data_IF_870760611571
#
_entry.id   IF_870760611571
#
_cell.length_a   1.000
_cell.length_b   1.000
_cell.length_c   1.000
_cell.angle_alpha   90.00
_cell.angle_beta   90.00
_cell.angle_gamma   90.00
#
_symmetry.space_group_name_H-M   'P 1'
#
loop_
_entity.id
_entity.type
_entity.pdbx_description
1 polymer ?
#
# COMPACT_ATOMS: atom_id res chain seq x y z
N UNK A 1 -64.61 -18.72 -57.06
CA UNK A 1 -64.68 -17.51 -57.49
C UNK A 1 -64.50 -16.72 -56.09
N UNK A 2 -63.56 -16.47 -55.94
CA UNK A 2 -63.04 -15.36 -54.05
C UNK A 2 -63.18 -14.43 -54.40
N UNK A 3 -63.61 -13.34 -53.56
CA UNK A 3 -63.68 -12.18 -53.42
C UNK A 3 -64.04 -12.28 -51.66
N UNK A 4 -62.50 -11.82 -51.13
CA UNK A 4 -61.87 -10.51 -50.53
C UNK A 4 -62.70 -9.90 -49.62
N UNK A 5 -62.12 -9.19 -48.67
CA UNK A 5 -61.66 -7.82 -47.48
C UNK A 5 -62.70 -8.05 -46.10
N UNK A 6 -61.95 -7.36 -45.35
CA UNK A 6 -62.06 -7.19 -44.21
C UNK A 6 -61.26 -7.32 -42.88
N UNK A 7 -60.59 -5.78 -42.78
CA UNK A 7 -59.66 -5.77 -41.79
C UNK A 7 -59.76 -6.04 -40.28
N UNK A 8 -59.03 -6.01 -39.66
CA UNK A 8 -58.95 -5.86 -38.07
C UNK A 8 -59.25 -4.21 -37.75
N UNK A 9 -59.79 -4.36 -36.44
CA UNK A 9 -59.92 -3.27 -35.20
C UNK A 9 -60.29 -3.87 -34.01
N UNK A 10 -59.14 -4.02 -33.19
CA UNK A 10 -59.00 -4.29 -31.48
C UNK A 10 -59.38 -3.05 -30.70
N UNK A 11 -60.40 -3.34 -29.67
CA UNK A 11 -60.51 -1.74 -29.61
C UNK A 11 -60.06 -2.10 -27.58
N UNK A 12 -59.17 -1.05 -27.43
CA UNK A 12 -59.56 -0.18 -26.38
C UNK A 12 -59.10 -0.67 -25.03
N UNK A 13 -57.46 -0.60 -24.83
CA UNK A 13 -56.74 -0.54 -23.51
C UNK A 13 -57.48 0.81 -22.25
N UNK A 14 -57.91 -0.36 -21.13
CA UNK A 14 -58.12 0.73 -20.24
C UNK A 14 -58.01 -0.22 -18.83
N UNK A 15 -56.55 -0.64 -18.40
CA UNK A 15 -56.20 -1.21 -17.05
C UNK A 15 -54.84 -0.04 -16.76
N UNK A 16 -54.97 0.31 -15.92
CA UNK A 16 -53.69 1.61 -15.33
C UNK A 16 -54.07 1.00 -14.03
N UNK A 17 -52.26 0.23 -13.96
CA UNK A 17 -51.52 0.03 -12.61
C UNK A 17 -50.84 0.56 -12.65
N UNK A 18 -50.94 1.76 -11.60
CA UNK A 18 -50.40 2.75 -10.46
C UNK A 18 -48.74 1.94 -10.58
N UNK A 19 -47.66 1.79 -11.06
CA UNK A 19 -46.50 1.66 -10.41
C UNK A 19 -45.78 2.96 -10.65
N UNK A 20 -45.94 3.85 -9.59
CA UNK A 20 -44.73 4.95 -9.14
C UNK A 20 -44.69 4.45 -7.77
N UNK A 21 -43.43 4.00 -7.77
CA UNK A 21 -42.52 3.08 -6.71
C UNK A 21 -41.44 2.43 -7.10
N UNK A 22 -41.11 3.35 -7.98
CA UNK A 22 -39.56 3.03 -7.96
C UNK A 22 -38.63 4.32 -8.48
N UNK A 23 -38.36 4.95 -7.35
CA UNK A 23 -37.67 6.45 -7.31
C UNK A 23 -36.32 5.28 -7.20
N UNK A 24 -35.93 4.59 -8.23
CA UNK A 24 -34.70 4.00 -8.41
C UNK A 24 -33.68 4.38 -8.04
N UNK A 25 -32.87 4.40 -6.79
CA UNK A 25 -31.38 4.55 -6.30
C UNK A 25 -30.71 4.65 -7.45
N UNK A 26 -30.53 6.19 -7.66
CA UNK A 26 -29.49 7.02 -7.95
C UNK A 26 -28.60 7.32 -6.98
N UNK A 27 -28.27 6.31 -5.95
CA UNK A 27 -27.18 6.33 -5.51
C UNK A 27 -26.13 6.62 -7.06
N UNK A 28 -25.52 8.13 -6.63
CA UNK A 28 -24.49 8.44 -7.48
C UNK A 28 -23.25 7.57 -6.45
N UNK A 29 -22.79 6.49 -6.88
CA UNK A 29 -21.56 6.36 -6.43
C UNK A 29 -20.84 6.90 -5.98
N UNK A 30 -20.62 7.96 -4.86
CA UNK A 30 -19.98 8.91 -5.24
C UNK A 30 -18.49 8.46 -5.11
N UNK A 31 -18.34 9.06 -6.06
CA UNK A 31 -16.54 8.40 -6.41
C UNK A 31 -15.57 8.92 -5.30
N UNK A 32 -15.66 7.88 -4.49
CA UNK A 32 -14.61 7.93 -3.12
C UNK A 32 -13.61 8.55 -3.54
N UNK A 33 -13.04 9.43 -2.58
CA UNK A 33 -11.78 10.16 -2.28
C UNK A 33 -10.57 9.42 -2.86
N UNK A 34 -9.87 10.42 -3.90
CA UNK A 34 -8.51 9.06 -4.23
C UNK A 34 -7.52 9.18 -3.06
N UNK A 35 -7.63 10.60 -2.68
CA UNK A 35 -6.73 10.15 -1.22
C UNK A 35 -7.29 9.03 0.09
N UNK A 36 -8.35 9.44 0.04
CA UNK A 36 -8.77 7.96 0.61
C UNK A 36 -8.71 6.78 0.10
N UNK A 37 -9.08 6.30 -0.90
CA UNK A 37 -8.54 5.14 -1.35
C UNK A 37 -7.18 4.48 -1.37
N UNK A 38 -6.22 5.56 -1.54
CA UNK A 38 -4.97 5.16 -1.40
C UNK A 38 -4.43 5.01 0.59
N UNK A 39 -5.39 5.55 1.15
CA UNK A 39 -5.11 5.24 2.71
C UNK A 39 -5.58 4.16 2.75
N UNK A 40 -6.51 3.55 2.24
CA UNK A 40 -7.42 2.33 2.78
C UNK A 40 -6.68 1.38 2.16
N UNK A 41 -6.14 1.47 0.92
CA UNK A 41 -5.13 0.50 0.35
C UNK A 41 -4.15 0.26 0.92
N UNK A 42 -3.06 1.28 1.64
CA UNK A 42 -1.72 1.40 2.27
C UNK A 42 -2.10 0.33 3.59
N UNK A 43 -3.35 0.90 4.29
CA UNK A 43 -3.52 0.02 5.25
C UNK A 43 -3.83 -1.44 4.86
N UNK A 44 -4.38 -1.88 3.72
CA UNK A 44 -4.70 -3.19 3.58
C UNK A 44 -3.56 -3.96 3.12
N UNK A 45 -2.48 -3.23 2.74
CA UNK A 45 -1.20 -3.63 2.75
C UNK A 45 -0.31 -3.96 3.46
N UNK A 46 -0.45 -2.75 5.01
CA UNK A 46 0.65 -3.42 5.95
C UNK A 46 -0.32 -4.12 7.10
N UNK A 47 -1.62 -4.34 6.89
CA UNK A 47 -2.21 -5.49 7.96
C UNK A 47 -2.36 -6.70 7.30
N UNK A 48 -2.06 -7.25 6.00
CA UNK A 48 -2.06 -7.91 5.00
C UNK A 48 -0.35 -9.11 5.61
N UNK A 49 -0.48 -10.42 5.22
CA UNK A 49 -0.06 -11.46 5.13
C UNK A 49 1.73 -11.14 4.35
N UNK A 50 2.55 -11.34 4.32
CA UNK A 50 3.16 -11.66 3.30
C UNK A 50 3.32 -11.95 1.60
N UNK A 51 2.81 -12.74 1.76
CA UNK A 51 1.73 -13.38 0.53
C UNK A 51 0.90 -12.60 0.34
N UNK A 52 -0.01 -11.81 0.82
CA UNK A 52 -1.20 -11.04 0.56
C UNK A 52 -0.85 -9.99 0.25
N UNK A 53 0.63 -9.57 0.50
CA UNK A 53 1.63 -8.13 -0.04
C UNK A 53 1.88 -8.59 -1.97
N UNK A 54 2.26 -9.65 -1.79
CA UNK A 54 3.62 -10.49 -2.67
C UNK A 54 1.79 -10.03 -4.05
N UNK A 55 0.64 -11.02 -4.02
CA UNK A 55 -0.53 -10.73 -4.32
C UNK A 55 -0.44 -9.54 -4.73
N UNK A 56 -0.71 -8.67 -3.75
CA UNK A 56 -1.23 -7.39 -4.34
C UNK A 56 -0.30 -6.69 -5.18
N UNK A 57 0.82 -6.79 -5.15
CA UNK A 57 2.24 -6.57 -6.23
C UNK A 57 1.78 -6.68 -7.81
N UNK A 58 1.87 -8.23 -8.02
CA UNK A 58 1.00 -8.81 -8.83
C UNK A 58 -0.55 -8.39 -9.40
N UNK A 59 -1.12 -8.16 -9.03
CA UNK A 59 -2.41 -7.73 -9.39
C UNK A 59 -2.18 -6.51 -9.57
N UNK A 60 -1.81 -5.37 -8.83
CA UNK A 60 -1.26 -3.89 -9.23
C UNK A 60 -0.71 -3.91 -10.59
N UNK A 61 0.60 -4.94 -10.92
CA UNK A 61 0.95 -5.44 -12.29
C UNK A 61 0.59 -5.32 -13.08
N UNK A 62 -0.76 -6.40 -12.99
CA UNK A 62 -1.23 -6.56 -13.82
C UNK A 62 -2.63 -5.35 -14.34
N UNK A 63 -2.73 -5.05 -13.58
CA UNK A 63 -3.68 -3.46 -13.69
C UNK A 63 -3.36 -2.50 -13.91
N UNK A 64 -1.41 -2.43 -14.40
CA UNK A 64 -0.85 -1.31 -15.03
C UNK A 64 -0.72 -1.54 -16.29
N UNK A 65 -0.24 -3.20 -16.50
CA UNK A 65 -0.34 -3.60 -17.63
C UNK A 65 -1.92 -3.67 -18.59
N UNK A 66 -2.35 -3.09 -17.91
CA UNK A 66 -3.73 -3.54 -18.37
C UNK A 66 -4.50 -1.50 -19.19
N UNK A 67 -3.99 -0.92 -18.21
CA UNK A 67 -4.37 0.18 -17.94
C UNK A 67 -3.51 1.14 -16.95
N UNK A 68 -2.69 1.86 -18.03
CA UNK A 68 -1.35 2.50 -17.29
C UNK A 68 -1.85 3.99 -16.47
N UNK A 69 -3.13 4.16 -15.83
CA UNK A 69 -3.64 4.59 -15.68
C UNK A 69 -3.17 5.65 -13.88
N UNK A 70 -3.44 6.49 -13.86
CA UNK A 70 -2.67 7.64 -12.48
C UNK A 70 -3.13 6.69 -10.78
N UNK A 71 -4.23 5.86 -11.01
CA UNK A 71 -4.49 4.86 -10.11
C UNK A 71 -4.26 3.95 -10.13
N UNK A 72 -3.66 2.93 -10.93
CA UNK A 72 -2.96 1.99 -10.96
C UNK A 72 -1.60 1.95 -10.88
N UNK A 73 -1.08 3.18 -11.19
CA UNK A 73 0.12 3.85 -11.32
C UNK A 73 0.80 3.43 -9.35
N UNK A 74 -0.11 4.58 -8.62
CA UNK A 74 -0.15 4.65 -7.74
C UNK A 74 -0.25 3.76 -6.97
N UNK A 75 -1.30 2.44 -7.06
CA UNK A 75 -1.22 1.55 -6.72
C UNK A 75 -0.16 0.68 -6.63
N UNK A 76 0.28 0.45 -7.67
CA UNK A 76 1.74 -0.36 -8.26
C UNK A 76 2.82 0.21 -7.08
N UNK A 77 2.93 1.67 -6.99
CA UNK A 77 3.90 2.45 -6.14
C UNK A 77 3.64 1.78 -4.37
N UNK A 78 2.29 2.20 -4.55
CA UNK A 78 1.95 1.50 -2.80
C UNK A 78 2.80 0.16 -2.59
N UNK A 79 2.05 -0.83 -3.37
CA UNK A 79 2.02 -2.14 -3.49
C UNK A 79 4.22 -2.16 -3.10
N UNK A 80 5.02 -1.97 -4.07
CA UNK A 80 6.04 -1.89 -3.77
C UNK A 80 7.17 -1.46 -2.51
N UNK A 81 6.45 -0.33 -1.96
CA UNK A 81 6.98 0.19 -0.84
C UNK A 81 6.62 -0.54 0.48
N UNK A 82 5.35 -1.10 0.30
CA UNK A 82 5.05 -1.65 1.78
C UNK A 82 6.08 -2.62 2.12
N UNK A 83 6.03 -2.61 3.35
CA UNK A 83 8.01 -2.94 4.02
C UNK A 83 6.99 -4.70 4.43
N UNK A 84 8.28 -5.79 4.61
CA UNK A 84 8.46 -7.24 4.70
C UNK A 84 7.47 -7.96 3.81
N UNK A 85 8.26 -7.63 2.21
CA UNK A 85 8.25 -8.15 1.33
C UNK A 85 9.75 -8.90 0.85
N UNK A 86 9.40 -9.85 0.72
CA UNK A 86 10.73 -10.73 0.17
C UNK A 86 11.63 -10.03 -1.59
N UNK A 87 10.04 -9.04 -1.69
CA UNK A 87 10.97 -7.89 -3.16
C UNK A 87 10.44 -6.44 -2.99
N UNK A 88 10.77 -6.47 -1.57
CA UNK A 88 11.24 -4.68 -1.20
C UNK A 88 11.89 -3.63 -2.05
N UNK A 89 10.96 -3.30 -3.06
CA UNK A 89 11.52 -2.20 -3.82
C UNK A 89 10.99 -0.87 -3.58
N UNK A 90 12.13 0.28 -2.88
CA UNK A 90 11.81 1.20 -2.75
C UNK A 90 12.35 2.45 -3.81
N UNK A 91 13.02 1.97 -5.04
CA UNK A 91 13.21 2.52 -5.82
C UNK A 91 12.24 2.08 -7.09
N UNK A 92 11.58 1.18 -6.89
CA UNK A 92 9.95 0.97 -7.89
C UNK A 92 9.07 2.11 -7.40
N UNK A 93 9.05 1.80 -5.81
CA UNK A 93 7.74 2.46 -5.35
C UNK A 93 7.56 4.06 -5.51
N UNK A 94 9.21 4.77 -5.86
CA UNK A 94 9.48 5.90 -5.60
C UNK A 94 9.23 6.20 -7.47
N UNK A 95 9.99 5.39 -8.68
CA UNK A 95 9.50 5.74 -9.54
C UNK A 95 7.80 5.48 -9.86
N UNK A 96 7.25 4.66 -9.85
CA UNK A 96 5.72 4.80 -10.13
C UNK A 96 4.83 5.76 -9.27
N UNK A 97 5.15 6.31 -8.15
CA UNK A 97 4.71 6.97 -7.84
C UNK A 97 4.47 8.04 -8.24
N UNK A 98 5.78 8.99 -8.81
CA UNK A 98 6.62 9.93 -9.84
C UNK A 98 5.69 10.14 -11.30
N UNK A 99 5.29 8.62 -11.60
CA UNK A 99 4.49 8.22 -13.17
C UNK A 99 3.19 8.19 -12.51
N UNK A 100 2.27 8.30 -11.29
CA UNK A 100 1.25 8.67 -11.39
C UNK A 100 0.90 10.03 -10.97
N UNK A 101 2.07 10.75 -10.60
CA UNK A 101 1.60 12.32 -10.50
C UNK A 101 2.01 12.80 -11.69
N UNK A 102 2.59 12.20 -12.68
CA UNK A 102 2.81 12.41 -14.11
C UNK A 102 1.44 12.41 -14.91
N UNK A 103 0.92 10.86 -14.59
CA UNK A 103 -0.76 10.85 -15.53
C UNK A 103 -1.39 11.75 -15.04
N UNK A 104 -1.79 12.59 -15.91
CA UNK A 104 -3.06 13.79 -15.83
C UNK A 104 -4.20 13.18 -15.52
N UNK A 105 -4.28 13.15 -14.38
CA UNK A 105 -5.78 12.28 -14.44
C UNK A 105 -6.81 13.26 -13.09
N UNK A 106 -7.94 14.02 -13.75
CA UNK A 106 -8.61 14.79 -13.22
C UNK A 106 -9.18 14.80 -12.24
N UNK A 107 -9.03 13.30 -11.95
CA UNK A 107 -9.47 12.73 -10.38
C UNK A 107 -8.95 13.30 -9.05
N UNK A 108 -7.57 13.37 -9.72
CA UNK A 108 -6.63 13.42 -8.40
C UNK A 108 -6.81 14.74 -7.60
N UNK A 109 -7.26 14.68 -6.34
CA UNK A 109 -7.63 15.86 -5.36
C UNK A 109 -6.14 16.54 -5.25
N UNK A 110 -5.86 17.82 -4.20
CA UNK A 110 -4.90 17.74 -3.73
C UNK A 110 -4.24 16.97 -2.85
N UNK A 111 -4.86 16.43 -2.12
CA UNK A 111 -4.62 15.45 -1.08
C UNK A 111 -4.19 14.47 -1.16
N UNK A 112 -4.62 13.85 -2.64
CA UNK A 112 -3.85 12.22 -3.12
C UNK A 112 -2.73 12.50 -3.61
N UNK A 113 -2.40 13.82 -4.64
CA UNK A 113 -1.68 14.70 -5.04
C UNK A 113 -0.11 14.71 -4.09
N UNK A 114 -0.38 15.46 -3.01
CA UNK A 114 0.46 15.73 -1.52
C UNK A 114 1.08 14.33 -1.23
N UNK A 115 0.48 13.31 -1.13
CA UNK A 115 0.59 12.15 -0.44
C UNK A 115 1.51 11.53 -1.16
N UNK A 116 1.31 11.16 -2.44
CA UNK A 116 2.35 10.84 -3.43
C UNK A 116 3.25 11.36 -3.37
N UNK A 117 3.32 12.85 -3.60
CA UNK A 117 4.67 13.57 -3.59
C UNK A 117 5.65 13.28 -2.61
N UNK A 118 4.75 12.98 -1.20
CA UNK A 118 5.22 12.95 0.11
C UNK A 118 5.92 11.45 0.31
N UNK A 119 4.95 10.64 -0.16
CA UNK A 119 5.70 9.49 -0.33
C UNK A 119 7.04 9.07 -1.46
N UNK A 120 6.68 10.07 -2.66
CA UNK A 120 7.97 9.85 -3.42
C UNK A 120 9.36 10.02 -2.77
N UNK A 121 9.34 11.35 -2.16
CA UNK A 121 10.00 11.90 -1.63
C UNK A 121 10.91 10.96 -0.32
N UNK A 122 10.09 10.54 0.05
CA UNK A 122 10.33 9.55 1.13
C UNK A 122 10.89 8.29 0.73
N UNK A 123 11.01 7.70 -0.03
CA UNK A 123 11.65 6.92 -0.80
C UNK A 123 12.78 7.14 -1.48
N UNK A 124 12.78 8.29 -2.30
CA UNK A 124 13.83 8.75 -3.20
C UNK A 124 14.83 9.54 -1.96
N UNK A 125 14.87 9.56 -0.92
CA UNK A 125 15.27 9.67 0.55
C UNK A 125 16.35 8.02 1.01
N UNK A 126 15.39 7.46 1.08
CA UNK A 126 15.63 6.44 1.49
C UNK A 126 16.68 5.64 0.48
N UNK A 127 16.55 5.44 -0.87
CA UNK A 127 17.64 5.16 -1.62
C UNK A 127 18.54 5.72 -1.88
N UNK A 128 18.33 7.08 -1.98
CA UNK A 128 19.85 8.14 -1.94
C UNK A 128 20.36 8.13 -0.34
N UNK A 129 20.06 7.96 0.81
CA UNK A 129 20.61 7.21 2.02
C UNK A 129 20.85 6.24 2.10
N UNK A 130 20.82 5.49 1.58
CA UNK A 130 21.65 4.01 1.57
C UNK A 130 23.05 4.45 1.34
N UNK A 131 24.33 3.48 2.74
CA UNK A 131 25.40 4.22 2.66
C UNK A 131 26.21 3.88 1.33
N UNK A 132 26.76 5.07 0.96
CA UNK A 132 28.17 5.04 -0.06
C UNK A 132 28.69 3.58 0.63
N UNK A 133 29.47 2.37 0.05
CA UNK A 133 29.95 1.54 0.24
C UNK A 133 30.86 2.19 1.84
N UNK A 134 31.57 3.11 1.75
CA UNK A 134 32.61 3.87 2.61
C UNK A 134 32.05 3.93 3.68
N UNK A 135 30.55 4.18 3.99
CA UNK A 135 29.87 4.17 5.27
C UNK A 135 29.52 2.83 5.70
N UNK A 136 29.77 1.76 4.88
CA UNK A 136 29.36 0.68 5.29
C UNK A 136 30.45 -0.11 5.92
N UNK A 137 31.83 0.29 5.99
CA UNK A 137 32.91 0.18 6.67
C UNK A 137 33.00 0.63 7.79
N UNK A 138 33.11 2.02 7.98
CA UNK A 138 33.28 2.60 9.22
C UNK A 138 31.87 2.29 10.28
N UNK A 139 30.35 1.88 9.74
CA UNK A 139 29.65 1.01 10.44
C UNK A 139 29.89 -0.07 11.09
N UNK A 140 30.58 -0.71 9.73
CA UNK A 140 31.00 -2.35 10.95
C UNK A 140 31.77 -2.38 11.59
N UNK A 141 33.16 -1.40 11.52
CA UNK A 141 33.59 -1.10 12.38
C UNK A 141 33.86 -0.72 13.83
N UNK A 142 32.26 0.19 13.23
CA UNK A 142 31.65 0.57 15.06
C UNK A 142 30.70 -0.80 15.18
N UNK A 143 30.19 -1.24 14.86
CA UNK A 143 29.25 -2.66 15.38
C UNK A 143 30.46 -3.82 16.25
N UNK A 144 31.43 -3.72 15.52
CA UNK A 144 32.51 -4.68 16.30
C UNK A 144 33.01 -4.35 17.47
N UNK A 145 33.45 -2.52 17.65
CA UNK A 145 33.31 -1.86 18.62
C UNK A 145 32.54 -2.18 19.86
N UNK A 146 31.17 -1.62 20.01
CA UNK A 146 30.24 -1.96 20.45
C UNK A 146 30.09 -3.50 20.93
N UNK A 147 30.20 -4.11 20.12
CA UNK A 147 30.05 -6.16 20.12
C UNK A 147 31.59 -6.21 21.19
N UNK A 148 32.73 -5.31 21.35
CA UNK A 148 33.99 -5.87 22.00
C UNK A 148 33.05 -5.38 23.56
N UNK A 149 32.71 -4.26 23.72
CA UNK A 149 32.63 -3.52 24.47
C UNK A 149 31.45 -4.16 25.42
N UNK A 150 30.34 -4.70 24.86
CA UNK A 150 29.01 -5.68 25.41
C UNK A 150 29.90 -7.08 25.95
N UNK A 151 30.65 -7.46 24.97
CA UNK A 151 31.60 -9.06 25.82
C UNK A 151 32.32 -8.29 26.47
N UNK A 152 32.61 -7.42 27.04
CA UNK A 152 33.70 -6.43 28.33
C UNK A 152 32.53 -6.05 29.28
N UNK A 153 31.25 -6.03 29.16
CA UNK A 153 29.88 -5.57 29.87
C UNK A 153 29.68 -6.85 31.05
N UNK A 154 29.74 -7.93 29.62
CA UNK A 154 28.92 -9.38 30.77
C UNK A 154 29.82 -9.66 31.19
N UNK A 155 31.38 -9.60 30.76
CA UNK A 155 32.42 -10.60 31.58
C UNK A 155 32.36 -9.31 33.09
N UNK A 156 32.55 -8.50 33.01
CA UNK A 156 32.51 -7.95 34.20
C UNK A 156 31.17 -8.08 35.14
N UNK A 157 30.02 -8.05 34.90
CA UNK A 157 28.77 -8.99 35.29
C UNK A 157 29.25 -9.82 36.18
N UNK A 158 29.67 -11.03 35.15
CA UNK A 158 29.83 -12.25 35.46
C UNK A 158 31.10 -12.20 37.04
N UNK A 159 32.17 -11.44 36.85
CA UNK A 159 32.98 -11.23 37.82
C UNK A 159 32.18 -10.98 38.90
N UNK A 160 31.75 -9.76 38.93
CA UNK A 160 31.06 -8.93 40.57
C UNK A 160 29.75 -10.35 40.41
N UNK A 161 28.65 -11.30 40.10
CA UNK A 161 28.63 -12.19 40.55
C UNK A 161 29.11 -12.59 41.49
N UNK A 162 30.30 -13.40 40.59
CA UNK A 162 31.27 -14.57 41.13
C UNK A 162 31.36 -13.68 42.83
N UNK A 163 31.56 -12.74 42.71
CA UNK A 163 32.64 -12.16 43.78
C UNK A 163 31.30 -11.88 44.92
N UNK A 164 29.94 -11.63 44.77
CA UNK A 164 28.77 -11.54 45.46
C UNK A 164 28.25 -13.04 46.05
N UNK A 165 28.76 -13.51 45.12
CA UNK A 165 28.46 -15.65 45.94
C UNK A 165 29.88 -15.78 46.58
N UNK A 166 31.00 -15.40 46.58
CA UNK A 166 31.43 -16.18 47.54
C UNK A 166 31.69 -15.03 49.11
N UNK A 167 31.19 -13.81 48.73
CA UNK A 167 30.72 -12.85 49.95
C UNK A 167 29.27 -13.54 50.31
N UNK A 168 28.57 -13.70 50.04
CA UNK A 168 27.29 -13.91 50.56
C UNK A 168 27.13 -15.51 50.81
N UNK A 169 28.32 -16.21 50.59
CA UNK A 169 28.62 -17.84 51.11
C UNK A 169 29.84 -17.66 52.19
N UNK A 170 29.98 -16.34 52.68
CA UNK A 170 30.77 -16.34 54.28
C UNK A 170 30.05 -15.90 55.15
N UNK A 171 30.28 -17.40 56.34
CA UNK A 171 29.05 -17.08 57.14
C UNK A 171 29.98 -16.72 58.21
N UNK A 172 28.96 -15.85 59.40
CA UNK A 172 29.35 -14.99 60.49
C UNK A 172 30.44 -15.70 61.41
#
# INVERSE_FOLDING_TARGET
>A
MAAMLGALLVAGCAHRPSAETEDVAHETEQAADPAIDLLLYAHELQSGSPEARAKAVEQARSAVDDAPDARNLARLALAYGAPKQTRYTPDLAARYAGRALEADDARWNAAARQYLRDYRRFYTRLTEQSPSDDDSEDARARIAELEAELDEAQRKLREMATIEERLGSSPP
#
